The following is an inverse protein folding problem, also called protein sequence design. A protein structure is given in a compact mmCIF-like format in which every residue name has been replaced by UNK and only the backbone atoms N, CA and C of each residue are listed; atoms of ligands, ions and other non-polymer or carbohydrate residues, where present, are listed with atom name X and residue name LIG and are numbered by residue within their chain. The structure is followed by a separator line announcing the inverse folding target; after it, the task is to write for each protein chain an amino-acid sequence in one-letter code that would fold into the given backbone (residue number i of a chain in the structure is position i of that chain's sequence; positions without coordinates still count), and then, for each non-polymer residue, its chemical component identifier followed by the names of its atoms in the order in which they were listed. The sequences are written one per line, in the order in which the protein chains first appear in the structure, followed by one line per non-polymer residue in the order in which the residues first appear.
data_IF_951240665303
#
_entry.id   IF_951240665303
#
_cell.length_a   1.000
_cell.length_b   1.000
_cell.length_c   1.000
_cell.angle_alpha   90.00
_cell.angle_beta   90.00
_cell.angle_gamma   90.00
#
_symmetry.space_group_name_H-M   'P 1'
#
loop_
_entity.id
_entity.type
_entity.pdbx_description
1 polymer ?
#
# COMPACT_ATOMS: atom_id res chain seq x y z
N UNK A 1 -23.92 -26.24 -28.09
CA UNK A 1 -22.31 -25.87 -28.13
C UNK A 1 -21.37 -27.30 -28.44
N UNK A 2 -21.05 -27.39 -29.91
CA UNK A 2 -20.44 -28.43 -30.48
C UNK A 2 -19.42 -29.27 -29.82
N UNK A 3 -18.84 -30.13 -30.13
CA UNK A 3 -17.56 -31.26 -29.67
C UNK A 3 -16.29 -30.63 -29.73
N UNK A 4 -16.08 -30.35 -30.55
CA UNK A 4 -15.41 -29.55 -31.55
C UNK A 4 -15.03 -28.16 -30.63
N UNK A 5 -15.44 -27.57 -29.81
CA UNK A 5 -15.19 -26.56 -28.65
C UNK A 5 -14.37 -26.98 -27.56
N UNK A 6 -14.72 -28.69 -27.38
CA UNK A 6 -13.97 -29.15 -26.69
C UNK A 6 -12.54 -29.52 -26.19
N UNK A 7 -12.45 -30.04 -27.86
CA UNK A 7 -11.14 -30.51 -28.24
C UNK A 7 -9.87 -29.17 -28.57
N UNK A 8 -10.75 -28.15 -28.38
CA UNK A 8 -9.92 -26.77 -29.18
C UNK A 8 -9.39 -26.59 -27.52
N UNK A 9 -10.09 -26.26 -26.76
CA UNK A 9 -9.70 -26.24 -25.42
C UNK A 9 -8.35 -26.98 -24.49
N UNK A 10 -8.50 -28.76 -24.71
CA UNK A 10 -8.16 -29.42 -24.25
C UNK A 10 -6.40 -29.51 -25.04
N UNK A 11 -6.28 -29.05 -26.54
CA UNK A 11 -5.14 -28.97 -27.39
C UNK A 11 -4.63 -27.93 -26.61
N UNK A 12 -4.94 -26.57 -26.37
CA UNK A 12 -4.57 -25.23 -25.99
C UNK A 12 -3.80 -25.92 -24.25
N UNK A 13 -4.53 -26.71 -23.42
CA UNK A 13 -4.03 -26.81 -22.38
C UNK A 13 -2.89 -27.73 -22.33
N UNK A 14 -2.92 -28.96 -23.25
CA UNK A 14 -1.78 -29.56 -23.28
C UNK A 14 -0.56 -28.66 -23.97
N UNK A 15 -0.74 -27.90 -24.94
CA UNK A 15 0.36 -26.87 -25.10
C UNK A 15 0.90 -25.81 -24.34
N UNK A 16 0.20 -25.43 -23.28
CA UNK A 16 0.43 -24.87 -22.12
C UNK A 16 1.63 -25.40 -21.44
N UNK A 17 0.95 -26.57 -20.74
CA UNK A 17 1.58 -28.03 -19.91
C UNK A 17 3.33 -28.14 -20.75
N UNK A 18 3.14 -28.31 -21.79
CA UNK A 18 4.42 -29.09 -22.58
C UNK A 18 5.44 -27.60 -22.37
N UNK A 19 4.90 -26.66 -22.71
CA UNK A 19 5.84 -25.13 -22.76
C UNK A 19 6.69 -24.86 -20.87
N UNK A 20 5.71 -25.00 -20.53
CA UNK A 20 5.93 -25.38 -18.84
C UNK A 20 6.88 -26.63 -18.18
N UNK A 21 6.60 -27.50 -18.95
CA UNK A 21 8.00 -28.37 -18.59
C UNK A 21 9.00 -28.50 -19.17
N UNK A 22 8.98 -27.71 -20.76
CA UNK A 22 9.79 -26.99 -21.12
C UNK A 22 11.24 -26.46 -20.49
N UNK A 23 10.50 -25.91 -19.55
CA UNK A 23 11.40 -24.34 -19.02
C UNK A 23 11.98 -25.34 -17.54
N UNK A 24 11.07 -25.83 -17.07
CA UNK A 24 11.55 -26.38 -15.91
C UNK A 24 12.69 -27.25 -15.97
N UNK A 25 13.08 -28.40 -17.22
CA UNK A 25 14.37 -29.14 -17.39
C UNK A 25 15.77 -28.33 -17.76
N UNK A 26 15.61 -26.83 -18.25
CA UNK A 26 16.42 -25.80 -18.44
C UNK A 26 17.57 -25.49 -17.25
N UNK A 27 16.68 -25.74 -15.95
CA UNK A 27 17.21 -25.22 -14.39
C UNK A 27 18.02 -26.22 -13.52
N UNK A 28 17.37 -27.46 -14.14
CA UNK A 28 17.99 -28.36 -12.93
C UNK A 28 19.18 -28.89 -13.33
N UNK A 29 19.88 -28.57 -14.42
CA UNK A 29 21.22 -29.00 -15.04
C UNK A 29 22.27 -28.18 -15.25
N UNK A 30 23.20 -27.53 -14.30
CA UNK A 30 24.01 -27.01 -13.86
C UNK A 30 24.46 -27.28 -12.08
N UNK A 31 25.14 -28.05 -11.80
CA UNK A 31 26.25 -28.46 -11.30
C UNK A 31 26.62 -27.31 -9.83
N UNK A 32 26.43 -27.48 -8.74
CA UNK A 32 27.59 -28.28 -8.22
C UNK A 32 27.88 -29.05 -6.34
N UNK A 33 28.79 -29.63 -6.46
CA UNK A 33 28.53 -30.62 -5.17
C UNK A 33 29.77 -30.16 -4.33
N UNK A 34 29.86 -30.49 -2.93
CA UNK A 34 30.87 -30.86 -1.74
C UNK A 34 31.15 -29.72 -0.98
N UNK A 35 31.36 -30.40 0.29
CA UNK A 35 31.87 -29.99 1.44
C UNK A 35 30.94 -28.95 2.25
N UNK A 36 30.98 -29.41 3.40
CA UNK A 36 31.57 -29.74 4.92
C UNK A 36 31.40 -28.84 5.70
N UNK A 37 30.31 -29.40 7.28
CA UNK A 37 30.01 -28.96 8.19
C UNK A 37 31.33 -28.45 9.26
N UNK A 38 31.36 -26.77 9.41
CA UNK A 38 31.90 -26.63 10.42
C UNK A 38 31.93 -25.00 10.90
N UNK A 39 31.23 -24.10 11.62
CA UNK A 39 31.71 -22.92 12.58
C UNK A 39 31.25 -21.78 11.86
N UNK A 40 30.52 -20.79 12.97
CA UNK A 40 29.91 -19.12 12.32
C UNK A 40 31.60 -18.73 12.62
N UNK A 41 31.67 -17.65 11.67
CA UNK A 41 32.40 -16.59 11.79
C UNK A 41 32.63 -16.21 10.30
N UNK A 42 32.19 -14.56 10.47
CA UNK A 42 32.25 -13.83 9.37
C UNK A 42 32.87 -14.02 7.82
N UNK A 43 31.53 -14.16 6.72
CA UNK A 43 31.83 -14.67 5.57
C UNK A 43 32.06 -13.42 4.64
N UNK A 44 33.23 -12.98 4.06
CA UNK A 44 33.67 -11.91 3.21
C UNK A 44 33.27 -12.63 2.07
N UNK A 45 32.60 -11.38 1.49
CA UNK A 45 32.06 -11.98 0.00
C UNK A 45 32.85 -11.67 -0.90
N UNK A 46 32.92 -12.99 -1.99
CA UNK A 46 34.05 -12.97 -3.29
C UNK A 46 32.52 -12.81 -4.23
N UNK A 47 33.34 -12.17 -4.98
CA UNK A 47 32.31 -12.59 -6.27
C UNK A 47 33.01 -13.46 -7.14
N UNK A 48 32.20 -14.53 -7.91
CA UNK A 48 32.42 -15.11 -8.97
C UNK A 48 31.35 -15.00 -10.16
N UNK A 49 31.89 -13.98 -11.31
CA UNK A 49 31.35 -13.97 -12.42
C UNK A 49 29.87 -14.59 -12.93
N UNK A 50 29.12 -14.80 -12.41
CA UNK A 50 27.77 -15.55 -12.79
C UNK A 50 26.71 -15.25 -12.12
N UNK A 51 25.97 -14.02 -11.63
CA UNK A 51 24.48 -13.96 -12.17
C UNK A 51 23.25 -14.33 -11.57
N UNK A 52 23.60 -14.69 -9.91
CA UNK A 52 22.81 -14.92 -9.05
C UNK A 52 23.09 -14.28 -7.60
N UNK A 53 22.24 -13.51 -6.74
CA UNK A 53 22.60 -12.95 -5.93
C UNK A 53 21.26 -13.10 -4.85
N UNK A 54 21.73 -13.49 -3.30
CA UNK A 54 20.84 -14.06 -2.57
C UNK A 54 21.29 -12.64 -1.47
N UNK A 55 20.57 -12.07 -1.38
CA UNK A 55 20.38 -10.80 0.20
C UNK A 55 19.77 -12.38 0.97
N UNK A 56 20.30 -12.81 2.21
CA UNK A 56 19.55 -12.74 3.18
C UNK A 56 19.50 -11.93 4.07
N UNK A 57 18.73 -11.19 4.88
CA UNK A 57 18.34 -10.16 5.37
C UNK A 57 18.02 -11.02 6.65
N UNK A 58 19.30 -11.17 7.89
CA UNK A 58 18.36 -11.68 9.13
C UNK A 58 17.83 -9.96 9.88
N UNK A 59 16.39 -10.32 10.56
CA UNK A 59 15.76 -9.16 10.68
C UNK A 59 15.90 -8.73 12.32
N UNK A 60 17.35 -8.48 12.40
CA UNK A 60 17.86 -8.11 13.67
C UNK A 60 18.46 -7.10 14.10
N UNK A 61 18.75 -6.23 12.64
CA UNK A 61 20.07 -4.95 13.09
C UNK A 61 19.07 -3.79 13.05
N UNK A 62 18.14 -3.15 14.19
CA UNK A 62 17.59 -2.10 14.72
C UNK A 62 18.86 -1.47 15.71
N UNK A 63 20.02 -1.52 15.80
CA UNK A 63 20.66 -0.89 17.13
C UNK A 63 21.89 -0.13 16.48
N UNK A 64 21.66 1.01 16.26
CA UNK A 64 23.04 1.86 16.37
C UNK A 64 23.65 2.39 15.01
N UNK A 65 24.32 3.32 14.52
CA UNK A 65 24.68 4.08 13.79
C UNK A 65 26.25 3.63 13.68
N UNK A 66 26.85 2.68 13.06
CA UNK A 66 28.03 2.47 12.82
C UNK A 66 28.62 3.42 11.89
N UNK A 67 29.57 4.31 12.85
CA UNK A 67 30.74 5.44 12.68
C UNK A 67 31.64 4.51 11.63
N UNK A 68 31.43 5.18 10.20
CA UNK A 68 32.12 5.12 9.25
C UNK A 68 33.29 6.01 9.50
N UNK A 69 34.45 5.02 9.72
CA UNK A 69 35.94 6.45 9.83
C UNK A 69 36.04 6.29 8.79
N UNK A 70 35.73 7.31 7.66
CA UNK A 70 36.97 7.72 6.67
C UNK A 70 38.42 7.81 6.66
N UNK A 71 39.43 7.39 7.50
CA UNK A 71 40.26 7.55 7.02
C UNK A 71 41.03 6.54 6.01
N UNK A 72 41.03 6.33 4.97
CA UNK A 72 41.39 5.96 3.71
C UNK A 72 41.97 6.64 2.81
N UNK A 73 43.40 6.63 2.68
CA UNK A 73 44.07 7.34 0.84
C UNK A 73 44.06 6.40 -0.03
N UNK A 74 44.14 7.29 -1.21
CA UNK A 74 44.36 7.08 -2.32
C UNK A 74 45.41 5.93 -2.22
N UNK A 75 44.67 4.34 -2.28
CA UNK A 75 45.32 3.42 -2.50
C UNK A 75 45.03 1.98 -2.63
N UNK A 76 43.52 1.74 -1.64
CA UNK A 76 43.52 0.35 -1.18
C UNK A 76 42.61 -0.12 -2.40
N UNK A 77 42.63 -1.57 -2.23
CA UNK A 77 41.34 -1.94 -3.77
C UNK A 77 41.03 -3.06 -2.79
N UNK A 78 39.70 -2.84 -2.33
CA UNK A 78 38.70 -3.36 -1.29
C UNK A 78 37.70 -2.70 -0.68
N UNK A 79 36.50 -2.69 -1.51
CA UNK A 79 35.73 -2.37 -0.98
C UNK A 79 34.77 -3.07 -0.02
N UNK A 80 34.37 -2.38 0.72
CA UNK A 80 33.24 -2.99 1.81
C UNK A 80 31.60 -2.10 1.13
N UNK A 81 31.11 -2.67 0.59
CA UNK A 81 29.73 -2.02 -0.06
C UNK A 81 28.97 -2.33 1.18
N UNK A 82 28.91 -1.07 1.88
CA UNK A 82 27.98 -0.72 2.86
C UNK A 82 26.27 -0.98 1.37
N UNK A 83 25.84 -1.47 1.87
CA UNK A 83 24.32 -1.65 1.18
C UNK A 83 23.60 -0.29 0.72
N UNK A 84 24.09 0.54 1.05
CA UNK A 84 24.15 2.16 0.65
C UNK A 84 24.26 2.61 -0.48
N UNK A 85 25.49 1.75 -0.83
CA UNK A 85 26.68 2.50 -2.45
C UNK A 85 25.57 1.55 -3.16
N UNK A 86 25.35 0.14 -2.85
CA UNK A 86 24.57 -0.61 -4.29
C UNK A 86 23.54 -0.55 -4.59
N UNK A 87 22.74 0.49 -3.85
CA UNK A 87 21.52 1.39 -4.64
C UNK A 87 21.91 2.18 -4.94
N UNK A 88 22.65 3.14 -4.83
CA UNK A 88 23.73 4.20 -5.78
C UNK A 88 23.89 3.54 -7.21
N UNK A 89 24.49 2.21 -7.55
CA UNK A 89 24.87 1.89 -8.68
C UNK A 89 23.68 1.52 -9.70
N UNK A 90 23.20 1.39 -9.36
CA UNK A 90 21.42 0.53 -9.80
C UNK A 90 20.56 1.90 -10.32
N UNK A 91 20.51 2.66 -9.42
CA UNK A 91 19.86 3.83 -9.82
C UNK A 91 20.32 4.71 -10.99
N UNK A 92 21.94 4.39 -11.07
CA UNK A 92 22.19 5.43 -12.26
C UNK A 92 22.00 4.30 -14.02
N UNK A 93 21.66 3.05 -13.60
CA UNK A 93 21.08 2.40 -14.81
C UNK A 93 19.68 2.52 -14.81
N UNK A 94 18.61 3.32 -13.88
CA UNK A 94 17.22 3.27 -14.10
C UNK A 94 16.66 4.72 -13.95
N UNK A 95 17.55 6.09 -13.18
CA UNK A 95 17.51 7.27 -12.80
C UNK A 95 18.24 7.74 -12.39
N UNK A 96 18.87 8.94 -13.13
CA UNK A 96 20.23 9.61 -12.63
C UNK A 96 19.59 10.54 -11.25
N UNK A 97 19.77 9.96 -10.28
CA UNK A 97 19.71 11.30 -9.35
C UNK A 97 21.16 11.77 -9.13
N UNK A 98 21.10 13.30 -9.35
CA UNK A 98 22.47 14.28 -9.22
C UNK A 98 21.90 15.03 -8.06
N UNK A 99 22.32 14.95 -6.72
CA UNK A 99 22.59 16.07 -5.78
C UNK A 99 23.43 17.34 -6.42
N UNK A 100 22.61 18.17 -6.79
CA UNK A 100 23.09 19.42 -7.41
C UNK A 100 23.60 20.98 -5.70
N UNK A 101 24.60 21.07 -6.14
CA UNK A 101 25.22 22.49 -4.89
C UNK A 101 25.43 23.33 -5.74
N UNK A 102 24.55 24.02 -5.95
CA UNK A 102 25.16 25.23 -6.61
C UNK A 102 26.49 26.50 -5.98
N UNK A 103 26.69 26.82 -7.60
CA UNK A 103 27.66 28.13 -6.90
C UNK A 103 27.40 28.85 -7.68
N UNK A 104 27.61 30.90 -8.02
CA UNK A 104 27.23 31.48 -8.66
C UNK A 104 27.01 31.44 -9.67
N UNK A 105 27.30 30.27 -10.33
CA UNK A 105 27.08 30.19 -11.92
C UNK A 105 26.15 29.15 -12.58
N UNK A 106 25.11 29.79 -13.66
CA UNK A 106 24.16 28.72 -14.19
C UNK A 106 24.71 27.38 -14.36
N UNK A 107 23.75 26.27 -14.18
CA UNK A 107 24.25 25.41 -13.76
C UNK A 107 23.17 24.33 -15.16
N UNK A 108 23.98 23.65 -16.31
CA UNK A 108 23.81 23.55 -17.41
C UNK A 108 23.56 22.01 -16.90
N UNK A 109 22.43 20.85 -16.73
CA UNK A 109 22.80 19.64 -17.66
C UNK A 109 22.44 19.18 -18.48
N UNK A 110 23.09 18.72 -19.19
CA UNK A 110 23.50 18.14 -20.97
C UNK A 110 23.47 16.62 -20.76
N UNK A 111 22.20 16.41 -20.93
CA UNK A 111 21.68 14.54 -21.07
C UNK A 111 22.52 14.44 -22.55
N UNK A 112 23.66 13.73 -22.58
CA UNK A 112 24.30 13.58 -23.69
C UNK A 112 24.59 11.95 -23.90
N UNK A 113 23.21 11.69 -25.41
CA UNK A 113 23.10 10.27 -25.58
C UNK A 113 22.15 9.77 -26.73
N UNK A 114 21.99 9.26 -27.92
CA UNK A 114 21.03 8.84 -28.72
C UNK A 114 19.76 8.36 -27.69
N UNK A 115 18.88 8.86 -26.88
CA UNK A 115 18.13 7.80 -26.34
C UNK A 115 17.30 7.49 -27.30
N UNK A 116 17.19 6.26 -26.87
CA UNK A 116 15.94 5.23 -27.40
C UNK A 116 15.24 4.90 -26.81
N UNK A 117 14.88 4.96 -25.31
CA UNK A 117 13.86 4.77 -24.51
C UNK A 117 13.17 5.61 -23.86
N UNK A 118 12.16 6.10 -23.26
CA UNK A 118 11.89 7.08 -22.13
C UNK A 118 12.13 6.27 -20.70
N UNK A 119 12.57 7.98 -20.21
CA UNK A 119 13.09 7.59 -18.94
C UNK A 119 12.52 8.54 -17.66
N UNK A 120 13.02 8.46 -16.58
CA UNK A 120 12.92 9.27 -15.46
C UNK A 120 14.09 10.07 -14.73
N UNK A 121 13.98 10.97 -14.92
CA UNK A 121 15.31 11.70 -13.91
C UNK A 121 14.44 12.58 -12.71
N UNK A 122 15.27 12.51 -11.94
CA UNK A 122 14.80 13.34 -10.26
C UNK A 122 16.09 14.20 -10.28
N UNK A 123 15.66 15.17 -9.86
CA UNK A 123 16.63 16.18 -9.72
C UNK A 123 16.07 17.38 -8.85
N UNK A 124 17.55 17.63 -7.76
CA UNK A 124 17.40 17.44 -6.62
C UNK A 124 18.37 19.45 -6.63
N UNK A 125 17.34 20.15 -6.30
CA UNK A 125 17.92 21.73 -6.50
C UNK A 125 18.17 22.11 -4.98
N UNK A 126 19.60 21.34 -3.88
CA UNK A 126 19.25 22.25 -2.24
C UNK A 126 20.02 23.36 -2.47
N UNK A 127 20.19 24.60 -3.45
CA UNK A 127 20.42 25.57 -3.19
C UNK A 127 19.50 26.11 -2.19
N UNK A 128 19.13 27.18 -1.11
CA UNK A 128 18.66 27.98 -0.16
C UNK A 128 18.95 29.20 -0.37
N UNK A 129 19.73 29.55 -1.34
CA UNK A 129 19.94 31.22 -1.44
C UNK A 129 19.11 31.65 -2.54
N UNK A 130 18.19 32.65 -2.33
CA UNK A 130 17.31 33.02 -3.25
C UNK A 130 17.63 33.77 -4.35
N UNK A 131 17.84 33.11 -5.94
CA UNK A 131 18.01 33.76 -6.84
C UNK A 131 19.54 32.52 -7.19
N UNK A 132 19.37 31.15 -7.56
CA UNK A 132 20.35 30.52 -8.15
C UNK A 132 19.14 29.92 -9.23
N UNK A 133 19.73 30.82 -10.61
CA UNK A 133 19.15 30.53 -12.07
C UNK A 133 19.66 29.17 -12.34
N UNK A 134 18.36 28.22 -12.20
CA UNK A 134 19.00 26.27 -12.79
C UNK A 134 18.38 26.73 -14.61
N UNK A 135 19.39 26.08 -15.37
CA UNK A 135 18.71 26.09 -16.66
C UNK A 135 18.90 24.31 -16.67
N UNK A 136 18.05 23.97 -17.17
CA UNK A 136 17.74 22.48 -18.14
C UNK A 136 18.06 22.90 -19.59
N UNK A 137 19.40 22.62 -20.20
CA UNK A 137 19.57 22.65 -21.88
C UNK A 137 19.50 21.19 -22.15
N UNK A 138 19.14 21.30 -23.32
CA UNK A 138 18.90 19.48 -23.96
C UNK A 138 19.92 19.56 -25.21
N UNK A 139 21.22 18.83 -25.18
CA UNK A 139 21.89 18.75 -26.35
C UNK A 139 21.46 17.16 -26.98
N UNK A 140 20.21 17.30 -28.07
CA UNK A 140 19.25 16.52 -28.99
C UNK A 140 18.09 16.20 -28.45
N UNK A 141 17.42 15.66 -28.88
CA UNK A 141 16.42 15.29 -28.48
C UNK A 141 15.98 14.30 -27.85
N UNK A 142 15.68 14.13 -26.51
CA UNK A 142 15.03 13.02 -25.75
C UNK A 142 13.84 12.19 -26.46
N UNK A 143 14.25 10.68 -26.17
CA UNK A 143 12.73 10.23 -26.39
C UNK A 143 11.58 10.77 -26.17
N UNK A 144 10.26 10.85 -26.91
CA UNK A 144 9.09 10.94 -26.83
C UNK A 144 9.04 10.03 -25.03
N UNK A 145 8.24 10.78 -24.11
CA UNK A 145 7.62 9.85 -22.96
C UNK A 145 8.97 9.99 -22.20
N UNK A 146 9.57 11.01 -22.27
CA UNK A 146 11.13 11.02 -20.94
C UNK A 146 10.36 12.19 -20.04
N UNK A 147 10.19 11.71 -18.79
CA UNK A 147 10.24 12.56 -18.02
C UNK A 147 10.78 12.82 -16.84
N UNK A 148 11.43 14.34 -16.64
CA UNK A 148 12.26 14.84 -15.35
C UNK A 148 11.10 15.27 -14.14
N UNK A 149 11.61 15.44 -13.24
CA UNK A 149 11.35 15.94 -12.04
C UNK A 149 12.28 16.73 -11.45
N UNK A 150 11.87 17.94 -11.34
CA UNK A 150 12.44 18.86 -10.43
C UNK A 150 12.37 19.03 -8.84
N UNK A 151 13.25 18.52 -7.94
CA UNK A 151 12.20 18.76 -7.02
C UNK A 151 13.46 20.28 -6.09
N UNK A 152 12.43 20.97 -5.31
CA UNK A 152 13.28 22.28 -5.03
C UNK A 152 13.27 22.33 -3.39
N UNK A 153 14.73 23.19 -3.22
CA UNK A 153 14.88 23.10 -1.66
C UNK A 153 14.59 24.26 -1.02
N UNK A 154 14.62 25.65 -2.01
CA UNK A 154 14.71 26.54 -1.54
C UNK A 154 13.90 27.60 -2.45
N UNK A 155 13.50 28.87 -2.88
CA UNK A 155 12.76 29.48 -3.98
C UNK A 155 13.94 29.80 -5.40
N UNK A 156 13.86 28.74 -6.55
CA UNK A 156 14.61 29.14 -7.24
C UNK A 156 13.42 29.20 -8.84
N UNK A 157 14.12 29.38 -9.66
CA UNK A 157 13.83 29.91 -11.31
C UNK A 157 14.67 29.27 -12.07
N UNK A 158 14.15 28.21 -13.01
CA UNK A 158 13.97 27.55 -13.90
C UNK A 158 13.88 27.64 -15.13
N UNK A 159 14.80 27.60 -16.32
CA UNK A 159 14.78 27.55 -17.52
C UNK A 159 14.92 26.45 -18.56
N UNK A 160 14.01 26.09 -18.87
CA UNK A 160 14.52 24.85 -20.53
C UNK A 160 14.53 25.15 -21.39
N UNK A 161 15.65 25.79 -21.50
CA UNK A 161 16.14 26.21 -23.54
C UNK A 161 15.74 25.25 -24.47
N UNK A 162 15.37 25.10 -25.51
CA UNK A 162 15.76 23.78 -26.55
C UNK A 162 17.33 24.03 -26.76
N UNK A 163 17.57 22.90 -27.82
CA UNK A 163 19.11 22.73 -28.53
C UNK A 163 19.43 24.14 -29.23
N UNK A 164 18.63 25.13 -30.01
CA UNK A 164 18.61 26.31 -30.28
C UNK A 164 18.54 27.49 -29.41
N UNK A 165 18.23 27.24 -28.07
CA UNK A 165 18.48 28.59 -27.02
C UNK A 165 17.18 29.01 -27.02
N UNK A 166 16.05 28.56 -27.19
CA UNK A 166 14.76 28.86 -27.50
C UNK A 166 13.87 28.05 -26.15
N UNK A 167 12.89 28.94 -24.90
CA UNK A 167 12.70 27.87 -24.46
C UNK A 167 11.73 27.34 -24.48
N UNK A 168 11.38 26.18 -24.32
CA UNK A 168 10.13 25.24 -24.05
C UNK A 168 8.67 25.17 -23.74
N UNK A 169 9.23 25.60 -22.53
CA UNK A 169 7.59 25.62 -21.50
C UNK A 169 6.64 26.69 -21.63
N UNK A 170 5.38 26.33 -21.65
CA UNK A 170 4.61 27.94 -21.62
C UNK A 170 5.08 28.43 -20.61
N UNK A 171 4.35 30.14 -20.95
CA UNK A 171 4.38 31.48 -20.57
C UNK A 171 6.13 31.56 -19.95
N UNK A 172 6.31 32.13 -21.50
CA UNK A 172 7.64 32.53 -21.83
C UNK A 172 8.93 31.75 -21.00
N UNK A 173 8.86 30.57 -20.67
CA UNK A 173 9.98 29.58 -20.78
C UNK A 173 10.45 29.61 -18.93
N UNK A 174 10.04 30.09 -18.40
CA UNK A 174 10.43 30.47 -16.82
C UNK A 174 9.66 29.95 -16.08
N UNK A 175 10.18 29.38 -15.12
CA UNK A 175 8.80 28.33 -14.38
C UNK A 175 9.58 28.95 -13.12
N UNK A 176 8.95 29.53 -12.18
CA UNK A 176 9.36 29.68 -10.51
C UNK A 176 8.58 28.28 -9.65
N UNK A 177 9.30 28.13 -8.66
CA UNK A 177 9.49 27.40 -8.11
C UNK A 177 9.58 27.80 -6.35
N UNK A 178 8.49 27.57 -5.45
CA UNK A 178 8.47 28.01 -4.20
C UNK A 178 9.80 27.10 -3.62
N UNK A 179 9.49 27.36 -1.98
CA UNK A 179 10.49 26.34 -1.45
C UNK A 179 9.82 24.76 -1.09
N UNK A 180 10.62 23.82 -1.71
CA UNK A 180 9.61 22.53 -1.79
C UNK A 180 8.48 22.07 -2.18
N UNK A 181 8.77 22.78 -3.31
CA UNK A 181 8.00 22.78 -4.56
C UNK A 181 8.61 21.40 -5.35
N UNK A 182 8.37 20.83 -6.51
CA UNK A 182 8.42 20.09 -7.31
C UNK A 182 7.53 20.27 -8.63
N UNK A 183 8.33 20.03 -9.69
CA UNK A 183 8.04 20.44 -11.05
C UNK A 183 8.25 19.05 -12.13
N UNK A 184 7.03 18.96 -12.75
CA UNK A 184 7.54 17.69 -13.83
C UNK A 184 6.59 18.12 -14.78
N UNK A 185 8.05 17.48 -16.05
CA UNK A 185 7.74 17.96 -17.55
C UNK A 185 7.93 16.51 -18.06
N UNK A 186 7.37 16.41 -19.16
CA UNK A 186 7.57 15.20 -20.28
C UNK A 186 7.62 15.52 -21.73
N UNK A 187 8.51 15.21 -21.94
CA UNK A 187 9.51 15.56 -23.60
C UNK A 187 8.55 14.70 -24.32
N UNK A 188 7.78 15.69 -25.72
CA UNK A 188 6.82 15.48 -26.16
C UNK A 188 6.98 16.43 -28.11
N UNK A 189 7.44 15.46 -28.46
CA UNK A 189 7.17 15.64 -30.14
C UNK A 189 8.11 17.15 -30.06
N UNK A 190 9.60 16.94 -30.25
CA UNK A 190 10.31 18.11 -30.01
C UNK A 190 10.56 19.25 -28.61
N UNK A 191 9.38 19.08 -27.80
CA UNK A 191 9.61 19.60 -26.45
C UNK A 191 9.31 19.41 -25.19
N UNK A 192 9.58 20.18 -24.08
CA UNK A 192 9.25 19.83 -22.74
C UNK A 192 7.92 20.54 -22.45
N UNK A 193 7.13 19.22 -22.26
CA UNK A 193 5.50 19.75 -21.90
C UNK A 193 5.68 19.80 -20.40
N UNK A 194 4.93 20.71 -19.93
CA UNK A 194 4.47 20.57 -18.44
C UNK A 194 3.52 19.16 -18.12
N UNK A 195 3.83 18.65 -17.10
CA UNK A 195 2.88 17.57 -16.48
C UNK A 195 2.36 18.44 -15.91
N UNK A 196 1.53 19.58 -16.22
CA UNK A 196 0.10 20.42 -15.32
C UNK A 196 -0.21 19.98 -14.64
N UNK A 197 -1.02 20.16 -13.50
CA UNK A 197 -1.58 19.64 -12.56
C UNK A 197 -3.26 19.18 -13.56
N UNK A 198 -3.27 19.96 -14.51
CA UNK A 198 -4.43 19.28 -15.49
C UNK A 198 -4.24 19.06 -16.40
N UNK A 199 -2.93 18.49 -16.99
CA UNK A 199 -3.22 17.72 -18.19
C UNK A 199 -3.27 16.75 -17.32
N UNK A 200 -4.19 16.16 -17.83
CA UNK A 200 -5.06 14.94 -17.58
C UNK A 200 -4.11 13.14 -17.92
N UNK A 201 -3.04 13.14 -17.68
CA UNK A 201 -2.06 12.83 -17.16
C UNK A 201 -2.64 11.98 -15.65
N UNK A 202 -3.22 11.00 -15.83
CA UNK A 202 -3.76 10.14 -14.51
C UNK A 202 -2.69 10.19 -13.67
N UNK A 203 -2.57 11.24 -12.37
CA UNK A 203 -1.04 10.63 -11.51
C UNK A 203 -2.70 9.32 -10.62
N UNK A 204 -2.07 8.20 -10.90
CA UNK A 204 -2.42 7.30 -10.66
C UNK A 204 -3.38 7.87 -9.51
N UNK A 205 -4.19 7.55 -8.92
CA UNK A 205 -5.69 8.23 -7.88
C UNK A 205 -4.74 7.23 -7.03
N UNK A 206 -4.26 7.48 -6.01
CA UNK A 206 -3.29 6.66 -4.48
C UNK A 206 -4.65 6.12 -4.17
N UNK A 207 -4.83 4.50 -4.20
CA UNK A 207 -5.89 4.28 -3.65
C UNK A 207 -5.52 3.49 -2.46
N UNK A 208 -5.65 4.35 -1.01
CA UNK A 208 -4.85 3.42 0.29
C UNK A 208 -5.96 2.54 0.31
N UNK A 209 -5.50 1.36 1.35
CA UNK A 209 -6.83 0.64 2.03
C UNK A 209 -6.43 0.48 3.18
N UNK A 210 -7.72 1.20 4.11
CA UNK A 210 -7.59 1.55 5.35
C UNK A 210 -8.39 0.63 6.67
N UNK A 211 -7.86 0.38 7.68
CA UNK A 211 -9.03 0.02 8.50
C UNK A 211 -9.18 0.96 10.04
N UNK A 212 -10.02 0.78 10.42
CA UNK A 212 -10.66 1.58 11.93
C UNK A 212 -11.48 0.75 12.81
N UNK A 213 -11.33 0.82 13.91
CA UNK A 213 -11.54 0.17 15.04
C UNK A 213 -12.88 0.76 15.51
N UNK A 214 -13.93 0.21 15.52
CA UNK A 214 -14.95 0.91 16.39
C UNK A 214 -15.69 0.36 18.02
N UNK A 215 -15.30 0.41 18.83
CA UNK A 215 -15.10 -0.15 20.47
C UNK A 215 -17.06 -0.15 20.43
N UNK A 216 -17.19 -1.25 21.08
CA UNK A 216 -18.75 -1.75 21.66
C UNK A 216 -19.40 -0.71 21.97
N UNK A 217 -18.38 0.04 23.03
CA UNK A 217 -18.47 1.01 24.09
C UNK A 217 -19.46 2.49 23.78
N UNK A 218 -19.12 2.75 22.72
CA UNK A 218 -19.85 3.28 21.76
C UNK A 218 -20.82 3.25 21.09
N UNK A 219 -21.34 2.27 20.77
CA UNK A 219 -22.44 1.10 20.37
C UNK A 219 -24.20 0.92 21.18
N UNK A 220 -25.15 1.30 19.89
CA UNK A 220 -26.21 1.77 21.05
C UNK A 220 -27.03 0.47 20.77
N UNK A 221 -27.89 0.38 21.85
CA UNK A 221 -28.82 -0.93 21.66
C UNK A 221 -29.22 -0.95 20.64
N UNK A 222 -29.77 -1.87 19.95
CA UNK A 222 -30.60 -2.62 18.92
C UNK A 222 -32.34 -3.23 19.49
N UNK A 223 -32.51 -4.06 18.85
CA UNK A 223 -34.20 -4.41 19.18
C UNK A 223 -34.26 -5.25 20.14
N UNK A 224 -33.21 -6.20 20.30
CA UNK A 224 -32.78 -7.09 21.20
C UNK A 224 -31.55 -6.99 21.54
N UNK A 225 -31.18 -6.23 22.52
CA UNK A 225 -29.65 -6.14 23.10
C UNK A 225 -29.31 -7.04 23.91
N UNK A 226 -27.52 -7.20 23.45
CA UNK A 226 -26.93 -8.32 24.22
C UNK A 226 -26.45 -7.35 25.70
N UNK A 227 -25.97 -8.52 26.42
CA UNK A 227 -25.87 -8.20 27.76
C UNK A 227 -25.16 -6.84 27.77
N UNK A 228 -25.68 -6.07 29.06
CA UNK A 228 -25.18 -4.33 29.41
C UNK A 228 -23.30 -4.65 29.27
N UNK A 229 -22.99 -3.72 28.70
CA UNK A 229 -21.45 -3.08 29.31
C UNK A 229 -20.46 -3.91 29.96
N UNK A 230 -19.47 -5.04 29.98
CA UNK A 230 -18.85 -5.66 31.23
C UNK A 230 -17.29 -5.49 31.00
N UNK A 231 -16.91 -5.27 31.88
CA UNK A 231 -15.30 -5.29 31.39
C UNK A 231 -14.97 -6.93 31.49
N UNK A 232 -14.06 -7.26 30.52
CA UNK A 232 -13.02 -8.71 30.85
C UNK A 232 -12.07 -8.49 32.15
N UNK A 233 -12.45 -9.45 33.11
CA UNK A 233 -11.51 -8.76 34.59
C UNK A 233 -10.16 -10.07 34.36
N UNK A 234 -9.57 -9.66 33.38
CA UNK A 234 -8.10 -10.55 33.85
C UNK A 234 -6.75 -9.61 33.46
N UNK A 235 -5.79 -9.80 33.47
CA UNK A 235 -4.14 -9.31 33.55
C UNK A 235 -4.56 -8.13 32.51
N UNK A 236 -5.21 -8.04 31.34
CA UNK A 236 -5.71 -7.12 30.34
C UNK A 236 -7.34 -6.79 30.40
N UNK A 237 -7.21 -5.25 30.92
CA UNK A 237 -8.60 -4.89 30.61
C UNK A 237 -9.27 -4.61 29.74
N UNK A 238 -10.46 -4.92 29.12
CA UNK A 238 -11.05 -4.78 27.82
C UNK A 238 -12.69 -5.00 27.86
N UNK A 239 -12.87 -3.66 27.36
CA UNK A 239 -14.66 -3.47 27.35
C UNK A 239 -15.50 -4.38 26.47
N UNK A 240 -16.40 -4.93 26.68
CA UNK A 240 -17.11 -5.90 25.87
C UNK A 240 -18.58 -5.89 26.36
N UNK A 241 -19.65 -6.26 25.11
CA UNK A 241 -20.81 -6.75 25.57
C UNK A 241 -20.84 -8.51 24.99
N UNK A 242 -21.76 -8.74 26.10
CA UNK A 242 -21.47 -10.36 25.76
C UNK A 242 -23.26 -11.04 25.00
N UNK A 243 -23.26 -11.29 23.66
CA UNK A 243 -24.33 -11.55 23.25
C UNK A 243 -24.21 -13.10 23.47
N UNK A 244 -25.75 -13.15 22.88
CA UNK A 244 -26.48 -14.48 23.77
C UNK A 244 -25.70 -15.64 22.64
N UNK A 245 -25.43 -16.99 22.89
CA UNK A 245 -25.18 -17.94 22.09
C UNK A 245 -26.40 -18.39 21.65
N UNK A 246 -28.21 -18.20 22.57
CA UNK A 246 -29.35 -18.94 21.59
C UNK A 246 -29.98 -17.66 20.88
N UNK A 247 -29.72 -16.28 21.07
CA UNK A 247 -30.30 -15.31 20.76
C UNK A 247 -29.83 -14.30 19.41
N UNK A 248 -30.64 -13.88 18.59
CA UNK A 248 -30.20 -13.07 17.39
C UNK A 248 -30.04 -11.43 18.20
N UNK A 249 -28.93 -11.04 18.80
CA UNK A 249 -28.98 -10.20 19.38
C UNK A 249 -28.34 -8.89 18.40
N UNK A 250 -28.67 -7.77 18.60
CA UNK A 250 -28.34 -6.32 17.85
C UNK A 250 -27.97 -5.07 18.42
N UNK A 251 -26.55 -4.80 17.58
CA UNK A 251 -26.10 -3.07 18.43
C UNK A 251 -26.34 -1.92 16.88
N UNK A 252 -26.02 -1.17 17.26
CA UNK A 252 -26.55 0.08 16.07
C UNK A 252 -25.20 0.70 16.42
N UNK A 253 -24.60 1.59 15.58
CA UNK A 253 -23.46 2.17 15.72
C UNK A 253 -23.15 3.38 14.59
N UNK A 254 -23.29 4.68 14.73
CA UNK A 254 -22.90 5.55 13.71
C UNK A 254 -21.20 5.61 12.99
N UNK A 255 -20.93 6.02 12.24
CA UNK A 255 -19.78 6.12 11.64
C UNK A 255 -19.46 7.17 10.70
N UNK A 256 -18.62 8.34 10.63
CA UNK A 256 -18.55 9.48 10.04
C UNK A 256 -17.80 8.96 8.52
N UNK A 257 -18.40 8.54 7.54
CA UNK A 257 -17.89 8.35 6.17
C UNK A 257 -16.09 9.29 5.72
N UNK A 258 -15.28 8.88 5.55
CA UNK A 258 -14.28 9.62 5.19
C UNK A 258 -14.90 10.71 3.85
N UNK A 259 -14.18 11.82 3.75
CA UNK A 259 -14.43 12.52 2.61
C UNK A 259 -14.11 12.33 1.31
N UNK A 260 -13.19 11.30 1.48
CA UNK A 260 -12.50 10.49 0.54
C UNK A 260 -12.31 9.23 -0.45
N UNK A 261 -13.66 8.44 0.48
CA UNK A 261 -13.92 7.39 0.74
C UNK A 261 -14.20 6.69 -0.98
N UNK A 262 -13.64 5.62 -0.86
CA UNK A 262 -14.56 4.85 -2.67
C UNK A 262 -15.21 4.09 -2.69
N UNK A 263 -16.35 4.96 -2.30
CA UNK A 263 -17.66 4.41 -1.73
C UNK A 263 -18.27 2.95 -2.76
N UNK A 264 -17.33 2.86 -4.20
CA UNK A 264 -18.14 1.77 -5.08
C UNK A 264 -17.43 0.78 -4.50
N UNK A 265 -15.89 0.61 -3.81
CA UNK A 265 -15.49 -0.88 -3.58
C UNK A 265 -16.42 -0.90 -2.31
N UNK A 266 -17.17 -0.28 -1.61
CA UNK A 266 -17.92 -0.23 -0.35
C UNK A 266 -16.92 -0.47 0.77
N UNK A 267 -17.55 -1.21 1.87
CA UNK A 267 -17.22 -1.47 3.28
C UNK A 267 -17.02 -2.88 3.77
N UNK A 268 -16.20 -3.78 4.30
CA UNK A 268 -16.10 -4.99 4.73
C UNK A 268 -15.74 -4.82 6.25
N UNK A 269 -16.12 -5.74 7.30
CA UNK A 269 -15.77 -5.90 8.48
C UNK A 269 -15.60 -6.82 8.57
N UNK A 270 -14.86 -6.95 10.45
CA UNK A 270 -14.79 -8.14 11.29
C UNK A 270 -14.82 -7.79 12.28
N UNK A 271 -15.33 -8.51 13.30
CA UNK A 271 -15.59 -8.68 14.63
C UNK A 271 -14.62 -9.02 15.35
N UNK A 272 -14.07 -8.04 16.35
CA UNK A 272 -13.18 -8.86 17.35
C UNK A 272 -13.99 -9.20 18.81
N UNK A 273 -13.65 -10.22 19.24
CA UNK A 273 -14.56 -10.80 20.47
C UNK A 273 -13.64 -11.62 21.15
N UNK A 274 -14.06 -12.22 22.13
CA UNK A 274 -13.33 -13.04 23.38
C UNK A 274 -14.14 -13.87 23.89
N UNK A 275 -13.72 -14.90 23.79
CA UNK A 275 -14.10 -16.22 24.29
C UNK A 275 -14.68 -15.73 26.11
N UNK A 276 -16.26 -16.38 26.57
CA UNK A 276 -16.10 -15.41 27.84
C UNK A 276 -16.70 -16.78 28.93
N UNK A 277 -17.11 -17.64 28.73
CA UNK A 277 -17.64 -18.82 29.07
C UNK A 277 -16.25 -19.82 29.53
N UNK A 278 -15.91 -20.42 30.19
CA UNK A 278 -14.99 -21.25 31.00
C UNK A 278 -15.24 -22.74 29.90
N UNK A 279 -15.89 -23.08 29.38
CA UNK A 279 -16.16 -23.70 28.87
C UNK A 279 -15.31 -23.75 27.14
N UNK A 280 -14.50 -24.25 26.52
CA UNK A 280 -13.84 -24.15 25.30
C UNK A 280 -15.02 -24.66 24.50
N UNK A 281 -15.22 -23.98 23.20
CA UNK A 281 -16.16 -24.27 21.77
C UNK A 281 -15.61 -25.20 21.39
N UNK A 282 -16.68 -25.99 20.87
CA UNK A 282 -16.31 -27.04 19.90
C UNK A 282 -15.63 -26.72 18.30
N UNK A 283 -14.67 -27.72 17.90
CA UNK A 283 -14.11 -27.45 16.79
C UNK A 283 -14.68 -26.68 15.35
N UNK A 284 -15.77 -26.88 15.86
CA UNK A 284 -16.89 -27.08 14.18
C UNK A 284 -17.97 -26.25 14.82
N UNK A 285 -18.00 -25.18 16.04
CA UNK A 285 -18.53 -24.16 16.06
C UNK A 285 -18.65 -23.10 15.16
N UNK A 286 -19.32 -22.16 15.00
CA UNK A 286 -19.27 -21.03 13.61
C UNK A 286 -19.90 -19.58 14.73
N UNK A 287 -19.16 -19.17 15.30
CA UNK A 287 -19.50 -17.28 15.31
C UNK A 287 -19.57 -16.92 14.53
N UNK A 288 -21.27 -16.01 14.08
CA UNK A 288 -21.24 -15.25 12.64
C UNK A 288 -22.05 -13.79 12.81
N UNK A 289 -21.50 -12.26 12.17
CA UNK A 289 -22.26 -11.64 12.74
C UNK A 289 -22.57 -11.19 11.20
N UNK A 290 -23.91 -10.70 11.11
CA UNK A 290 -24.40 -9.84 10.00
C UNK A 290 -24.18 -8.14 10.36
N UNK A 291 -23.77 -7.65 9.31
CA UNK A 291 -23.82 -6.17 9.15
C UNK A 291 -24.79 -5.26 7.62
N UNK A 292 -25.44 -4.32 8.14
CA UNK A 292 -26.41 -3.98 7.21
C UNK A 292 -26.30 -2.01 7.63
N UNK A 293 -25.88 -1.44 6.98
CA UNK A 293 -26.12 0.07 6.67
C UNK A 293 -27.19 0.64 6.05
N UNK A 294 -26.57 1.93 6.12
CA UNK A 294 -27.01 2.95 5.39
C UNK A 294 -26.43 4.29 5.95
N UNK A 295 -26.43 5.34 4.85
CA UNK A 295 -26.15 6.56 5.24
C UNK A 295 -26.84 7.81 4.96
N UNK A 296 -26.91 8.73 5.89
CA UNK A 296 -27.69 9.94 5.39
C UNK A 296 -26.95 11.17 5.25
N UNK A 297 -27.35 11.84 4.66
CA UNK A 297 -26.52 13.42 4.41
C UNK A 297 -27.74 14.13 5.36
N UNK A 298 -27.17 14.98 5.35
CA UNK A 298 -28.09 16.62 6.43
C UNK A 298 -29.19 16.61 5.83
N UNK A 299 -30.21 16.65 7.20
CA UNK A 299 -31.80 16.56 6.88
C UNK A 299 -32.48 15.22 6.22
N UNK A 300 -31.80 13.78 5.97
CA UNK A 300 -32.20 12.58 5.60
C UNK A 300 -32.71 12.46 6.93
N UNK A 301 -34.08 11.58 6.68
CA UNK A 301 -34.67 10.72 7.46
C UNK A 301 -34.02 9.25 8.21
N UNK A 302 -34.09 9.18 9.53
CA UNK A 302 -33.44 8.03 10.65
C UNK A 302 -33.60 6.45 9.51
N UNK A 303 -34.79 6.34 9.32
CA UNK A 303 -36.28 5.28 9.00
C UNK A 303 -35.42 4.71 7.56
N UNK A 304 -34.36 5.00 6.75
CA UNK A 304 -34.23 4.85 5.39
C UNK A 304 -33.91 3.47 5.30
N UNK A 305 -33.80 2.83 4.46
CA UNK A 305 -33.64 1.54 4.31
C UNK A 305 -32.48 0.98 4.35
N UNK A 306 -32.08 0.88 4.98
CA UNK A 306 -30.86 -0.51 5.67
C UNK A 306 -30.62 -1.58 4.15
N UNK A 307 -29.22 -0.97 3.53
CA UNK A 307 -28.74 -2.02 2.27
C UNK A 307 -28.54 -3.44 2.65
N UNK A 308 -28.40 -4.09 1.66
CA UNK A 308 -27.99 -5.71 1.83
C UNK A 308 -26.59 -6.35 3.01
N UNK A 309 -27.41 -7.09 4.25
CA UNK A 309 -26.63 -7.73 5.20
C UNK A 309 -25.36 -8.07 4.28
N UNK A 310 -24.14 -8.26 4.88
CA UNK A 310 -23.39 -9.17 4.88
C UNK A 310 -23.13 -9.49 6.22
N UNK A 311 -22.16 -11.16 5.99
CA UNK A 311 -21.74 -12.15 7.01
C UNK A 311 -20.62 -12.00 7.23
N UNK A 312 -19.81 -11.49 8.38
CA UNK A 312 -18.37 -12.43 9.21
C UNK A 312 -18.86 -13.36 9.69
N UNK A 313 -17.28 -14.32 9.49
CA UNK A 313 -17.56 -15.35 10.65
C UNK A 313 -15.95 -15.68 11.03
N UNK A 314 -16.18 -16.74 12.13
CA UNK A 314 -14.80 -17.51 12.40
C UNK A 314 -15.19 -19.25 12.65
N UNK A 315 -14.63 -19.48 12.25
CA UNK A 315 -14.91 -21.61 12.94
C UNK A 315 -14.37 -21.59 13.81
N UNK A 316 -14.67 -21.64 15.32
CA UNK A 316 -14.21 -21.91 16.36
C UNK A 316 -13.05 -23.31 16.52
N UNK A 317 -11.71 -22.80 17.37
CA UNK A 317 -11.09 -24.27 17.32
C UNK A 317 -11.08 -24.70 18.61
N UNK A 318 -11.13 -25.92 19.21
CA UNK A 318 -11.31 -26.23 20.32
C UNK A 318 -10.29 -26.10 21.69
N UNK A 319 -9.00 -25.98 21.38
CA UNK A 319 -7.63 -25.19 21.42
C UNK A 319 -8.40 -23.73 22.28
N UNK A 320 -9.07 -23.02 21.93
CA UNK A 320 -9.76 -21.62 22.87
C UNK A 320 -9.97 -21.70 24.35
N UNK A 321 -9.70 -21.05 24.88
CA UNK A 321 -9.99 -20.76 26.12
C UNK A 321 -10.44 -19.35 27.06
N UNK A 322 -11.06 -19.46 28.15
CA UNK A 322 -11.24 -18.06 28.64
C UNK A 322 -10.58 -17.12 28.14
N UNK A 323 -10.86 -16.23 27.58
CA UNK A 323 -10.58 -14.75 27.42
C UNK A 323 -9.51 -14.94 26.43
N UNK A 324 -9.66 -16.18 25.40
CA UNK A 324 -8.54 -15.70 24.45
C UNK A 324 -9.09 -15.05 23.26
N UNK A 325 -8.47 -13.91 22.34
CA UNK A 325 -8.43 -12.79 21.49
C UNK A 325 -9.74 -13.98 20.47
N UNK A 326 -10.56 -13.43 19.64
CA UNK A 326 -11.24 -14.23 18.13
C UNK A 326 -11.26 -12.98 17.19
N UNK A 327 -11.10 -13.31 16.14
CA UNK A 327 -11.92 -12.20 15.18
C UNK A 327 -12.02 -12.87 13.66
N UNK A 328 -13.32 -12.18 13.41
CA UNK A 328 -14.09 -13.59 12.58
C UNK A 328 -12.91 -12.82 10.97
N UNK A 329 -13.18 -13.61 10.32
CA UNK A 329 -12.67 -13.16 9.06
C UNK A 329 -13.40 -11.68 8.03
N UNK A 330 -12.90 -11.08 7.63
CA UNK A 330 -13.79 -9.48 6.89
C UNK A 330 -14.54 -9.94 6.05
N UNK A 331 -15.80 -9.84 6.35
CA UNK A 331 -16.63 -10.18 5.11
C UNK A 331 -16.19 -9.57 3.54
N UNK A 332 -17.64 -9.95 2.50
CA UNK A 332 -17.80 -9.49 1.85
C UNK A 332 -17.58 -8.32 1.54
N UNK A 333 -18.01 -7.02 0.55
CA UNK A 333 -18.32 -5.72 0.90
C UNK A 333 -19.58 -5.50 0.72
N UNK A 334 -19.90 -4.84 2.53
CA UNK A 334 -20.90 -4.59 2.65
C UNK A 334 -22.41 -3.45 1.92
N UNK A 335 -23.09 -3.38 1.10
CA UNK A 335 -23.77 -2.62 0.29
C UNK A 335 -24.28 -1.79 1.72
N UNK A 336 -23.93 -0.52 1.81
CA UNK A 336 -24.73 0.63 2.56
C UNK A 336 -25.33 1.48 1.84
N UNK A 337 -26.42 1.26 1.85
CA UNK A 337 -27.60 2.39 1.14
C UNK A 337 -27.20 3.54 1.04
N UNK A 338 -27.12 4.51 -0.19
CA UNK A 338 -26.48 5.78 -0.37
C UNK A 338 -25.33 6.23 0.27
N UNK A 339 -24.46 4.74 0.20
CA UNK A 339 -22.81 5.73 0.94
C UNK A 339 -22.28 6.86 -0.25
N UNK A 340 -21.87 7.45 0.29
CA UNK A 340 -20.93 8.23 -0.32
C UNK A 340 -20.20 9.31 0.56
N UNK A 341 -18.89 10.04 0.49
CA UNK A 341 -18.10 10.85 0.86
C UNK A 341 -19.14 11.70 2.03
N UNK A 342 -18.24 11.96 3.05
CA UNK A 342 -18.71 13.22 4.42
C UNK A 342 -20.48 12.81 4.20
N UNK A 343 -20.64 11.54 4.18
CA UNK A 343 -22.58 11.36 4.91
C UNK A 343 -21.78 10.62 6.43
N UNK A 344 -22.89 10.67 7.32
CA UNK A 344 -22.90 9.65 7.93
C UNK A 344 -23.69 8.25 7.67
N UNK A 345 -23.12 7.12 8.05
CA UNK A 345 -23.44 5.73 7.99
C UNK A 345 -23.90 5.13 9.42
N UNK A 346 -24.98 4.64 9.45
CA UNK A 346 -25.95 3.95 10.30
C UNK A 346 -25.42 2.67 10.11
N UNK A 347 -25.56 2.10 11.23
CA UNK A 347 -25.13 0.81 10.67
C UNK A 347 -25.98 -0.48 12.01
N UNK A 348 -26.35 -1.86 11.65
CA UNK A 348 -26.87 -2.38 12.63
C UNK A 348 -26.10 -3.72 12.57
N UNK A 349 -25.51 -4.33 13.09
CA UNK A 349 -24.70 -5.09 13.61
C UNK A 349 -25.89 -6.76 14.35
N UNK A 350 -25.74 -7.72 13.77
CA UNK A 350 -26.54 -8.19 14.27
C UNK A 350 -25.96 -9.78 14.47
N UNK A 351 -25.67 -10.55 15.52
CA UNK A 351 -25.18 -11.84 15.78
C UNK A 351 -26.33 -12.97 15.28
N UNK A 352 -26.01 -13.97 14.53
CA UNK A 352 -26.85 -14.06 13.81
C UNK A 352 -26.88 -16.08 14.46
N UNK A 353 -27.25 -16.26 15.76
CA UNK A 353 -27.34 -17.21 16.57
C UNK A 353 -28.28 -18.33 16.45
N UNK A 354 -29.15 -18.10 15.26
CA UNK A 354 -30.79 -18.97 14.87
C UNK A 354 -29.94 -19.39 13.49
N UNK A 355 -29.14 -19.34 12.91
CA UNK A 355 -28.87 -19.60 11.07
C UNK A 355 -27.77 -19.86 10.74
N UNK A 356 -26.42 -19.28 10.68
CA UNK A 356 -25.21 -19.52 10.53
C UNK A 356 -24.06 -19.46 12.09
N UNK A 357 -24.63 -19.16 12.67
CA UNK A 357 -23.85 -19.21 13.90
C UNK A 357 -24.19 -21.12 14.62
N UNK A 358 -23.14 -21.47 15.19
CA UNK A 358 -23.54 -22.57 15.97
C UNK A 358 -22.80 -22.46 16.87
N UNK A 359 -22.46 -21.69 17.54
CA UNK A 359 -21.72 -21.04 18.83
C UNK A 359 -22.40 -21.41 19.86
N UNK A 360 -23.02 -21.97 20.36
CA UNK A 360 -23.99 -22.04 21.24
C UNK A 360 -23.74 -21.66 22.35
N UNK A 361 -22.97 -20.91 22.87
CA UNK A 361 -22.37 -19.93 23.99
C UNK A 361 -22.33 -18.14 23.77
N UNK A 362 -22.42 -17.93 25.23
CA UNK A 362 -22.17 -16.45 24.80
C UNK A 362 -20.82 -16.08 24.13
N UNK A 363 -20.77 -14.72 23.54
CA UNK A 363 -19.48 -14.79 22.93
C UNK A 363 -19.27 -13.07 22.99
N UNK A 364 -18.26 -12.40 23.91
CA UNK A 364 -17.97 -11.32 24.18
C UNK A 364 -17.26 -10.40 23.28
N UNK A 365 -18.25 -9.31 22.21
CA UNK A 365 -17.68 -8.31 21.18
C UNK A 365 -17.29 -7.26 21.77
N UNK A 366 -15.37 -7.04 21.50
CA UNK A 366 -15.00 -5.67 22.28
C UNK A 366 -15.26 -4.48 20.92
N UNK A 367 -15.62 -5.02 19.75
CA UNK A 367 -15.92 -3.86 18.75
C UNK A 367 -15.56 -4.36 17.41
N UNK A 368 -15.83 -3.99 16.22
CA UNK A 368 -15.80 -4.39 14.88
C UNK A 368 -14.40 -3.58 14.88
N UNK A 369 -13.72 -3.77 13.43
CA UNK A 369 -12.93 -3.45 12.76
C UNK A 369 -13.52 -3.41 11.43
N UNK A 370 -13.94 -1.58 10.69
CA UNK A 370 -14.35 -2.01 9.30
C UNK A 370 -12.84 -1.70 8.20
N UNK A 371 -12.70 -1.82 7.25
CA UNK A 371 -12.02 -2.27 6.04
C UNK A 371 -12.28 -1.32 4.71
N UNK A 372 -12.26 -0.50 4.32
CA UNK A 372 -12.12 0.41 3.50
C UNK A 372 -11.27 0.86 2.61
N UNK A 373 -11.71 1.44 1.16
CA UNK A 373 -10.48 2.19 0.45
C UNK A 373 -10.81 3.54 0.37
N UNK A 374 -9.59 4.36 0.05
CA UNK A 374 -9.92 6.15 0.13
C UNK A 374 -8.72 6.31 -1.38
N UNK A 375 -9.68 7.35 -1.89
CA UNK A 375 -8.54 7.77 -2.76
C UNK A 375 -8.59 9.04 -2.09
N UNK A 376 -7.06 9.13 -2.40
CA UNK A 376 -5.93 10.39 -1.93
C UNK A 376 -5.92 11.30 -3.64
N UNK A 377 -6.55 12.18 -3.60
CA UNK A 377 -6.02 13.82 -4.90
C UNK A 377 -4.95 13.98 -3.78
N UNK A 378 -3.49 13.65 -4.10
CA UNK A 378 -3.00 14.58 -4.30
C UNK A 378 -2.87 15.75 -4.96
N UNK A 379 -3.70 16.57 -3.96
CA UNK A 379 -2.98 17.99 -4.35
C UNK A 379 -2.33 18.39 -4.20
N UNK A 380 -0.91 18.64 -5.13
CA UNK A 380 0.48 19.07 -4.53
C UNK A 380 0.62 20.18 -4.61
#
# INVERSE_FOLDING_TARGET
MTEEFKMKKLLISLFVLALLLATSQAQAAQGWSGLGDTSLGAGIITYDGSGGFSAAVDGTDYLAPARVDDTKGNGDTGYVYSADKAYDENVKTRGLHEAIAAGTDPFAITPTGGWTAALRFDFWITDTTDGGDVSLTETGPPADGTIAVLHNAGANTIEIPNADGNLEVPNDGTIVLETYEAYAVVYRTDRWVPLDDKSTANFATLTTVETEFIPVGWMIDGTVAPAVAATLSSTNKVSRRDFDGAANEDLKFVWDVPADIDAASGIKFAVLCYVVNATAPANTQVVAFSLAGMALANSAILSGAVGSAQTSSLTADATYVQYDRLQTTFSSAVVVTNLADSLTAHFNLIRLATTTDTYAQDIGVAGIILKYKRFHNATF
#
